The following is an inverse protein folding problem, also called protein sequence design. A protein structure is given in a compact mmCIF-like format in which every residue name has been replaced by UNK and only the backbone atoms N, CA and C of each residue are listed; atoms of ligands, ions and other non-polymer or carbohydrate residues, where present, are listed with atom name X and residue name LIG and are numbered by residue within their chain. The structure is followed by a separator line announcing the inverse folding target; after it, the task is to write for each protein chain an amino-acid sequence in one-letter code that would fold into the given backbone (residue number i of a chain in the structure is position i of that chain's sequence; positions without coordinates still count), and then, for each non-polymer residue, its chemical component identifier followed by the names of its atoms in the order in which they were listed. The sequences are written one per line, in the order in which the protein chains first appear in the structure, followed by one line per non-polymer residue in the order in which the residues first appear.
data_IF_729583992644
#
_entry.id   IF_729583992644
#
_cell.length_a   1.000
_cell.length_b   1.000
_cell.length_c   1.000
_cell.angle_alpha   90.00
_cell.angle_beta   90.00
_cell.angle_gamma   90.00
#
_symmetry.space_group_name_H-M   'P 1'
#
loop_
_entity.id
_entity.type
_entity.pdbx_description
1 polymer ?
#
# COMPACT_ATOMS: atom_id res chain seq x y z
N UNK A 1 14.11 2.94 -11.48
CA UNK A 1 13.52 1.46 -11.15
C UNK A 1 11.79 2.05 -11.57
N UNK A 2 11.15 1.83 -12.34
CA UNK A 2 9.71 2.86 -12.48
C UNK A 2 9.10 1.73 -11.62
N UNK A 3 8.91 0.53 -11.35
CA UNK A 3 7.86 -0.28 -10.97
C UNK A 3 8.44 -1.68 -10.10
N UNK A 4 7.54 -1.99 -9.05
CA UNK A 4 8.00 -3.34 -8.57
C UNK A 4 7.74 -4.57 -9.03
N UNK A 5 6.73 -5.07 -10.60
CA UNK A 5 5.68 -5.43 -10.65
C UNK A 5 6.15 -7.22 -10.40
N UNK A 6 7.83 -7.28 -10.80
CA UNK A 6 8.35 -8.96 -10.81
C UNK A 6 7.91 -9.31 -8.64
N UNK A 7 7.36 -8.68 -8.32
CA UNK A 7 6.82 -8.88 -7.02
C UNK A 7 5.53 -10.19 -6.78
N UNK A 8 4.81 -10.03 -8.12
CA UNK A 8 4.35 -10.89 -8.14
C UNK A 8 4.32 -12.10 -8.11
N UNK A 9 5.67 -12.85 -8.65
CA UNK A 9 6.17 -13.55 -8.37
C UNK A 9 6.78 -14.47 -7.59
N UNK A 10 6.44 -13.60 -6.11
CA UNK A 10 6.82 -13.66 -4.94
C UNK A 10 5.95 -13.81 -3.64
N UNK A 11 4.61 -14.64 -3.77
CA UNK A 11 3.82 -14.76 -3.27
C UNK A 11 3.85 -15.07 -1.89
N UNK A 12 4.97 -14.95 -1.31
CA UNK A 12 5.87 -15.51 0.13
C UNK A 12 6.20 -14.44 0.89
N UNK A 13 5.85 -13.18 0.23
CA UNK A 13 6.91 -11.47 0.73
C UNK A 13 5.98 -11.46 2.36
N UNK A 14 6.64 -11.32 3.19
CA UNK A 14 6.71 -10.64 4.43
C UNK A 14 6.54 -9.31 4.89
N UNK A 15 7.38 -9.03 3.77
CA UNK A 15 7.99 -7.28 4.01
C UNK A 15 8.47 -6.91 2.88
N UNK A 16 7.81 -5.66 2.69
CA UNK A 16 8.13 -4.54 1.52
C UNK A 16 8.98 -3.47 1.73
N UNK A 17 9.96 -3.44 1.55
CA UNK A 17 10.78 -1.75 1.93
C UNK A 17 11.45 -0.68 0.94
N UNK A 18 10.92 -0.14 0.45
CA UNK A 18 10.95 1.00 -0.57
C UNK A 18 11.93 2.22 -0.27
N UNK A 19 13.35 2.62 -0.37
CA UNK A 19 14.06 3.50 0.44
C UNK A 19 14.54 4.45 -0.96
N UNK A 20 14.28 5.71 -1.22
CA UNK A 20 14.75 6.95 -2.00
C UNK A 20 14.18 6.26 -3.21
N UNK A 21 13.25 5.58 -3.85
CA UNK A 21 12.95 4.84 -5.11
C UNK A 21 12.39 6.40 -5.67
N UNK A 22 13.07 7.28 -6.43
CA UNK A 22 13.12 8.58 -6.34
C UNK A 22 11.98 8.39 -8.11
N UNK A 23 12.12 7.03 -9.02
CA UNK A 23 11.11 7.21 -10.18
C UNK A 23 10.34 6.22 -10.20
N UNK A 24 9.87 5.57 -8.84
CA UNK A 24 8.78 4.71 -8.17
C UNK A 24 7.79 5.46 -8.50
N UNK A 25 6.65 5.10 -9.92
CA UNK A 25 5.83 5.80 -10.02
C UNK A 25 4.48 4.75 -9.29
N UNK A 26 4.70 3.47 -9.44
CA UNK A 26 3.35 2.26 -9.00
C UNK A 26 4.49 1.23 -8.56
N UNK A 27 3.87 0.52 -7.03
CA UNK A 27 4.36 -0.37 -6.51
C UNK A 27 4.07 -1.57 -7.61
N UNK A 28 2.95 -1.83 -7.68
CA UNK A 28 2.38 -2.84 -8.69
C UNK A 28 1.61 -2.09 -9.86
N UNK A 29 1.97 -2.00 -11.24
CA UNK A 29 1.36 -1.23 -11.88
C UNK A 29 -0.06 -2.57 -12.26
N UNK A 30 -1.23 -1.86 -12.70
CA UNK A 30 -2.06 -2.55 -13.34
C UNK A 30 -1.34 -3.19 -14.87
N UNK A 31 -1.17 -2.54 -15.69
CA UNK A 31 -0.45 -2.72 -17.06
C UNK A 31 -0.56 -4.17 -17.20
N UNK A 32 0.76 -4.42 -16.86
CA UNK A 32 1.46 -5.64 -16.61
C UNK A 32 0.43 -6.73 -16.06
N UNK A 33 -0.32 -6.59 -14.92
CA UNK A 33 -1.26 -7.76 -14.12
C UNK A 33 -2.46 -7.67 -15.33
N UNK A 34 -3.20 -6.74 -16.09
CA UNK A 34 -4.03 -7.15 -16.92
C UNK A 34 -3.68 -7.58 -17.90
N UNK A 35 -1.94 -7.60 -18.69
CA UNK A 35 -1.25 -8.76 -19.50
C UNK A 35 -1.47 -9.83 -19.29
N UNK A 36 -0.86 -10.23 -18.03
CA UNK A 36 -0.97 -11.80 -17.48
C UNK A 36 -2.10 -12.29 -17.03
N UNK A 37 -3.13 -11.23 -17.26
CA UNK A 37 -4.78 -11.56 -16.02
C UNK A 37 -5.17 -13.04 -16.88
N UNK A 38 -5.18 -13.57 -18.11
CA UNK A 38 -6.15 -14.21 -18.78
C UNK A 38 -6.02 -15.47 -17.66
N UNK A 39 -5.11 -16.05 -16.69
CA UNK A 39 -4.90 -17.12 -15.65
C UNK A 39 -4.78 -16.52 -14.56
N UNK A 40 -4.75 -15.20 -13.63
CA UNK A 40 -4.46 -14.71 -12.04
C UNK A 40 -5.42 -13.71 -11.55
N UNK A 41 -6.67 -14.17 -11.96
CA UNK A 41 -7.48 -13.24 -11.35
C UNK A 41 -7.99 -13.98 -9.25
N UNK A 42 -7.15 -14.82 -9.09
CA UNK A 42 -7.16 -15.63 -7.76
C UNK A 42 -5.62 -15.56 -7.15
N UNK A 43 -4.40 -14.28 -8.01
CA UNK A 43 -3.10 -13.98 -7.67
C UNK A 43 -3.38 -12.71 -6.50
N UNK A 44 -3.60 -13.32 -5.17
CA UNK A 44 -3.00 -11.99 -4.11
C UNK A 44 -1.95 -12.27 -3.88
N UNK A 45 -1.07 -10.95 -4.74
CA UNK A 45 0.65 -11.20 -3.97
C UNK A 45 1.48 -10.83 -3.26
N UNK A 46 0.21 -9.96 -2.24
CA UNK A 46 0.40 -9.73 -1.03
C UNK A 46 -0.54 -10.65 0.21
N UNK A 47 -1.13 -11.64 -0.28
CA UNK A 47 -1.98 -12.53 1.02
C UNK A 47 -0.95 -12.73 2.41
N UNK A 48 0.54 -12.65 2.40
CA UNK A 48 1.53 -12.89 3.24
C UNK A 48 1.92 -11.72 3.84
N UNK A 49 1.50 -10.44 3.15
CA UNK A 49 2.65 -8.77 3.69
C UNK A 49 1.98 -8.73 4.94
N UNK A 50 3.04 -8.75 5.59
CA UNK A 50 3.18 -8.20 7.25
C UNK A 50 3.33 -6.92 7.10
N UNK A 51 4.24 -6.31 6.52
CA UNK A 51 4.74 -4.97 6.78
C UNK A 51 5.23 -4.22 5.28
N UNK A 52 5.04 -2.74 5.17
CA UNK A 52 4.67 -1.81 4.30
C UNK A 52 5.68 -0.74 4.67
N UNK A 53 6.78 -0.60 3.87
CA UNK A 53 7.66 0.50 4.41
C UNK A 53 8.09 1.47 3.05
N UNK A 54 7.94 2.82 2.88
CA UNK A 54 7.62 3.56 1.88
C UNK A 54 8.69 4.71 1.98
N UNK A 55 9.71 5.40 1.37
CA UNK A 55 9.95 6.27 2.16
C UNK A 55 11.30 7.19 0.77
N UNK A 56 11.33 8.30 0.94
CA UNK A 56 11.65 9.17 -0.51
C UNK A 56 11.09 8.95 -1.72
N UNK A 57 10.02 8.52 -1.71
CA UNK A 57 9.34 7.70 -2.92
C UNK A 57 8.60 9.12 -3.95
N UNK A 58 8.87 10.38 -3.99
CA UNK A 58 8.32 11.52 -4.39
C UNK A 58 7.64 11.55 -5.53
N UNK A 59 7.68 10.56 -6.16
CA UNK A 59 6.36 10.52 -7.70
C UNK A 59 5.35 10.07 -7.91
N UNK A 60 5.61 8.67 -6.53
CA UNK A 60 4.67 7.52 -6.17
C UNK A 60 3.81 7.83 -6.36
N UNK A 61 2.80 7.44 -6.65
CA UNK A 61 1.10 7.74 -6.88
C UNK A 61 0.12 6.73 -6.30
N UNK A 62 0.72 5.64 -6.65
CA UNK A 62 0.17 4.52 -6.11
C UNK A 62 0.56 2.87 -5.59
N UNK A 63 0.26 2.21 -4.39
CA UNK A 63 0.97 1.07 -3.93
C UNK A 63 0.80 0.00 -5.07
N UNK A 64 -1.06 0.04 -4.97
CA UNK A 64 -1.55 -0.81 -6.03
C UNK A 64 -3.04 -0.77 -5.80
N UNK A 65 -3.41 -0.67 -7.26
CA UNK A 65 -4.57 -0.14 -7.95
C UNK A 65 -5.93 -0.93 -7.52
N UNK A 66 -5.82 -2.05 -6.51
CA UNK A 66 -6.81 -2.99 -6.04
C UNK A 66 -7.17 -2.52 -4.47
N UNK A 67 -7.61 -2.80 -3.55
CA UNK A 67 -7.59 -2.85 -2.06
C UNK A 67 -6.60 -4.00 -1.78
N UNK A 68 -5.43 -3.90 -0.67
CA UNK A 68 -4.91 -5.06 -0.22
C UNK A 68 -5.52 -5.94 0.50
N UNK A 69 -6.19 -7.34 -0.39
CA UNK A 69 -6.55 -8.34 0.58
C UNK A 69 -5.38 -9.38 1.64
N UNK A 70 -4.63 -8.51 2.17
CA UNK A 70 -3.54 -9.41 2.88
C UNK A 70 -4.11 -9.33 4.33
N UNK A 71 -4.19 -10.35 4.68
CA UNK A 71 -5.19 -10.77 6.35
C UNK A 71 -4.16 -10.63 7.20
N UNK A 72 -3.10 -10.67 6.37
CA UNK A 72 -1.68 -10.72 7.51
C UNK A 72 -1.23 -9.15 7.94
N UNK A 73 -1.47 -8.43 7.28
CA UNK A 73 -1.03 -6.57 7.29
C UNK A 73 -1.11 -6.09 8.37
N UNK A 74 0.04 -5.47 9.12
CA UNK A 74 0.05 -4.94 10.62
C UNK A 74 0.67 -3.73 10.82
N UNK A 75 1.67 -3.49 9.34
CA UNK A 75 2.26 -2.06 9.54
C UNK A 75 2.43 -1.48 7.88
N UNK A 76 1.99 -0.39 7.75
CA UNK A 76 2.22 0.63 6.69
C UNK A 76 2.71 1.92 7.63
N UNK A 77 4.38 2.37 6.61
CA UNK A 77 4.40 3.31 7.32
C UNK A 77 4.88 4.07 5.64
N UNK A 78 4.66 5.21 5.57
CA UNK A 78 4.65 6.07 4.37
C UNK A 78 5.14 7.83 5.06
N UNK A 79 6.40 8.12 3.95
CA UNK A 79 7.01 9.10 4.89
C UNK A 79 7.79 9.73 3.67
N UNK A 80 7.77 11.21 3.16
CA UNK A 80 8.45 11.68 2.22
C UNK A 80 8.28 11.07 0.93
N UNK A 81 6.59 10.97 0.65
CA UNK A 81 5.84 10.47 -0.45
C UNK A 81 4.86 11.12 -0.70
N UNK A 82 5.07 12.65 -0.80
CA UNK A 82 4.19 13.74 -1.05
C UNK A 82 2.65 13.63 -2.52
N UNK A 83 3.17 12.62 -3.52
CA UNK A 83 2.36 11.90 -4.17
C UNK A 83 1.17 11.20 -3.93
N UNK A 84 1.61 10.34 -3.07
CA UNK A 84 0.95 8.87 -2.79
C UNK A 84 -0.33 9.53 -1.98
N UNK A 85 -1.36 9.14 -3.05
CA UNK A 85 -3.18 10.31 -2.44
C UNK A 85 -3.84 8.63 -1.81
N UNK A 86 -3.38 7.81 -1.88
CA UNK A 86 -4.26 6.68 -2.09
C UNK A 86 -3.32 5.38 -1.24
N UNK A 87 -4.12 4.60 -0.44
CA UNK A 87 -3.57 3.51 0.30
C UNK A 87 -4.89 2.52 -0.17
N UNK A 88 -3.98 1.28 -0.42
CA UNK A 88 -4.70 0.33 -0.75
C UNK A 88 -5.69 -0.56 0.40
N UNK A 89 -6.41 0.04 0.48
CA UNK A 89 -7.57 -0.66 2.17
C UNK A 89 -8.67 -0.36 1.29
N UNK A 90 -9.35 -1.64 2.00
CA UNK A 90 -11.02 -1.33 2.03
C UNK A 90 -11.22 -1.47 3.49
N UNK A 91 -12.70 -1.04 3.77
CA UNK A 91 -13.80 -1.73 4.93
C UNK A 91 -14.01 -3.07 5.19
N UNK A 92 -14.01 -3.80 4.12
CA UNK A 92 -13.53 -5.10 4.80
C UNK A 92 -12.09 -5.70 5.34
N UNK A 93 -11.09 -5.13 4.95
CA UNK A 93 -9.78 -5.14 5.39
C UNK A 93 -9.77 -4.87 7.06
N UNK A 94 -10.69 -4.79 7.63
CA UNK A 94 -10.07 -4.16 8.93
C UNK A 94 -10.98 -4.84 10.15
N UNK A 95 -12.11 -6.04 9.98
CA UNK A 95 -12.52 -6.39 11.15
C UNK A 95 -11.53 -7.76 12.23
N UNK A 96 -11.20 -6.82 13.30
CA UNK A 96 -10.53 -7.56 14.63
C UNK A 96 -9.03 -7.57 13.92
N UNK A 97 -8.58 -6.59 13.57
CA UNK A 97 -6.75 -6.03 13.42
C UNK A 97 -6.51 -5.39 14.02
N UNK A 98 -4.85 -5.16 14.23
CA UNK A 98 -3.92 -3.77 15.37
C UNK A 98 -3.17 -3.69 13.75
N UNK A 99 -3.79 -3.16 12.64
CA UNK A 99 -2.63 -2.40 11.78
C UNK A 99 -2.46 -1.09 12.65
N UNK A 100 -1.61 -0.70 12.14
CA UNK A 100 -0.19 0.72 12.59
C UNK A 100 -0.05 1.01 11.34
N UNK A 101 -0.34 2.30 11.19
CA UNK A 101 -0.77 3.00 9.62
C UNK A 101 0.33 4.55 10.39
N UNK A 102 1.79 4.78 10.13
CA UNK A 102 2.44 5.67 9.84
C UNK A 102 2.80 6.72 8.91
N UNK A 103 3.10 8.20 9.01
CA UNK A 103 3.35 9.35 8.10
C UNK A 103 3.16 10.25 8.46
N UNK A 104 3.43 11.18 7.65
CA UNK A 104 3.33 12.56 8.03
C UNK A 104 1.82 12.87 8.51
N UNK A 105 1.23 14.19 9.73
CA UNK A 105 0.22 14.39 9.34
C UNK A 105 -0.24 14.89 8.08
N UNK A 106 0.09 16.03 7.66
CA UNK A 106 -0.34 16.35 6.49
C UNK A 106 -0.82 15.65 4.77
N UNK A 107 0.28 14.43 4.92
CA UNK A 107 -0.29 13.10 3.88
C UNK A 107 -1.33 12.14 4.23
N UNK A 108 -0.97 12.19 5.69
CA UNK A 108 -2.39 11.51 6.50
C UNK A 108 -3.85 12.65 6.19
N UNK A 109 -3.78 14.00 6.42
CA UNK A 109 -5.05 14.70 6.23
C UNK A 109 -5.53 14.62 4.38
N UNK A 110 -4.62 14.95 3.76
CA UNK A 110 -4.64 14.57 2.41
C UNK A 110 -5.06 13.21 1.43
N UNK A 111 -5.10 12.30 2.56
CA UNK A 111 -5.23 10.98 1.79
C UNK A 111 -6.68 10.35 1.10
N UNK A 112 -6.45 10.02 0.26
CA UNK A 112 -8.36 10.21 -0.33
C UNK A 112 -8.26 8.80 -0.56
N UNK A 113 -9.35 8.44 0.53
CA UNK A 113 -10.31 7.36 0.44
C UNK A 113 -11.38 7.09 -0.11
N UNK A 114 -11.57 5.64 -0.51
CA UNK A 114 -12.55 4.86 -1.32
C UNK A 114 -14.32 5.38 -0.99
N UNK A 115 -14.74 4.87 0.09
CA UNK A 115 -15.39 6.11 1.02
C UNK A 115 -15.44 6.08 2.51
N UNK A 116 -16.34 7.28 2.98
CA UNK A 116 -16.23 7.16 4.49
C UNK A 116 -16.23 6.01 5.25
N UNK A 117 -16.70 5.21 5.37
CA UNK A 117 -16.60 3.80 6.06
C UNK A 117 -15.14 3.40 6.52
N UNK A 118 -14.74 3.44 4.82
CA UNK A 118 -13.30 2.81 5.16
C UNK A 118 -12.57 3.92 5.77
N UNK A 119 -12.50 5.01 5.80
CA UNK A 119 -11.42 6.12 6.21
C UNK A 119 -11.85 5.77 7.91
N UNK A 120 -13.18 5.65 8.19
CA UNK A 120 -13.87 5.83 9.99
C UNK A 120 -13.41 4.36 10.52
N UNK A 121 -12.92 3.51 9.88
CA UNK A 121 -12.44 2.19 10.26
C UNK A 121 -11.24 2.21 10.30
N UNK A 122 -9.96 3.39 9.60
CA UNK A 122 -8.86 3.29 9.60
C UNK A 122 -7.91 4.48 10.86
N UNK A 123 -9.02 5.46 11.11
CA UNK A 123 -8.78 6.56 11.88
C UNK A 123 -8.01 6.26 12.73
N UNK A 124 -8.29 5.30 13.50
CA UNK A 124 -7.39 4.66 15.09
C UNK A 124 -6.14 4.19 14.74
N UNK A 125 -5.72 3.65 13.69
CA UNK A 125 -5.08 2.75 13.04
C UNK A 125 -3.47 4.02 13.14
N UNK A 126 -3.87 5.29 12.67
CA UNK A 126 -2.77 6.45 12.26
C UNK A 126 -2.05 6.85 13.78
N UNK A 127 -0.54 6.24 13.46
CA UNK A 127 0.38 6.92 14.43
C UNK A 127 1.89 7.77 13.73
N UNK A 128 1.53 9.37 14.38
CA UNK A 128 2.29 10.33 13.00
C UNK A 128 3.66 9.59 13.38
N UNK A 129 4.53 10.22 12.71
CA UNK A 129 6.01 9.84 12.60
C UNK A 129 6.34 11.19 12.83
N UNK A 130 7.43 11.42 14.31
CA UNK A 130 7.78 12.41 13.91
C UNK A 130 9.43 12.45 13.57
N UNK A 131 9.46 13.84 12.74
CA UNK A 131 10.61 14.32 12.39
C UNK A 131 11.49 14.34 12.80
#
# INVERSE_FOLDING_TARGET
MRETTWLIFAPNVKAIRLFWCKELEEVISKEILCEVSEKMDNLNPFSKLQSLEIFGAEILKSIYWKALLSPQLKKIDVMKCPNLQKLPLDSNSTEGRKLVIRGQEDWWKELQWEDEATRNAFLLCFEPLQD
#
